data_IF_342263855244
#
_entry.id   IF_342263855244
#
_cell.length_a   1.000
_cell.length_b   1.000
_cell.length_c   1.000
_cell.angle_alpha   90.00
_cell.angle_beta   90.00
_cell.angle_gamma   90.00
#
_symmetry.space_group_name_H-M   'P 1'
#
loop_
_entity.id
_entity.type
_entity.pdbx_description
1 polymer ?
#
# COMPACT_ATOMS: atom_id res chain seq x y z
N UNK A 1 31.20 8.61 20.64
CA UNK A 1 29.99 7.39 20.46
C UNK A 1 29.30 7.35 19.21
N UNK A 2 29.42 6.68 18.53
CA UNK A 2 29.27 6.53 16.97
C UNK A 2 27.99 6.40 16.38
N UNK A 3 28.05 6.91 14.92
CA UNK A 3 27.49 6.77 13.98
C UNK A 3 25.87 5.82 14.61
N UNK A 4 24.86 6.09 14.24
CA UNK A 4 23.54 5.17 14.29
C UNK A 4 22.42 6.58 13.99
N UNK A 5 22.84 7.52 13.15
CA UNK A 5 21.47 8.05 12.30
C UNK A 5 21.25 8.26 11.36
N UNK A 6 21.94 7.35 10.20
CA UNK A 6 21.43 7.35 8.79
C UNK A 6 20.90 5.76 8.48
N UNK A 7 20.74 4.87 9.17
CA UNK A 7 20.22 3.75 8.68
C UNK A 7 19.13 3.53 9.51
N UNK A 8 18.37 4.21 10.36
CA UNK A 8 17.38 4.49 10.75
C UNK A 8 16.00 5.33 10.18
N UNK A 9 16.47 6.43 9.53
CA UNK A 9 15.64 7.36 8.53
C UNK A 9 15.23 6.61 7.55
N UNK A 10 16.77 5.87 6.89
CA UNK A 10 16.56 5.14 6.07
C UNK A 10 15.35 3.84 5.92
N UNK A 11 15.36 2.76 6.92
CA UNK A 11 14.76 1.94 7.23
C UNK A 11 13.40 2.99 7.49
N UNK A 12 12.99 3.45 8.06
CA UNK A 12 11.58 4.32 8.49
C UNK A 12 11.18 4.54 7.02
N UNK A 13 12.41 5.15 6.28
CA UNK A 13 11.50 5.78 5.30
C UNK A 13 11.31 4.65 4.09
N UNK A 14 11.33 3.08 4.20
CA UNK A 14 11.50 2.01 3.56
C UNK A 14 10.28 1.11 4.19
N UNK A 15 10.09 1.23 5.59
CA UNK A 15 9.22 0.60 6.69
C UNK A 15 7.08 1.48 6.41
N UNK A 16 7.75 2.69 5.87
CA UNK A 16 6.83 3.59 5.23
C UNK A 16 5.81 3.32 4.31
N UNK A 17 6.55 2.85 3.36
CA UNK A 17 5.84 2.70 1.72
C UNK A 17 6.08 1.49 0.97
N UNK A 18 6.42 0.65 1.87
CA UNK A 18 6.09 -1.43 1.31
C UNK A 18 5.22 -1.80 0.89
N UNK A 19 3.78 -0.99 0.71
CA UNK A 19 2.64 -1.06 -0.07
C UNK A 19 2.95 -1.00 -1.79
N UNK A 20 3.56 -0.26 -2.14
CA UNK A 20 3.46 0.04 -3.34
C UNK A 20 4.74 -1.01 -3.78
N UNK A 21 5.39 -1.36 -3.47
CA UNK A 21 6.32 -2.58 -3.48
C UNK A 21 5.80 -4.22 -3.61
N UNK A 22 4.45 -4.03 -2.72
CA UNK A 22 3.62 -5.32 -2.29
C UNK A 22 2.94 -5.08 -3.40
N UNK A 23 2.66 -4.26 -3.78
CA UNK A 23 1.19 -3.92 -4.93
C UNK A 23 1.98 -4.35 -6.05
N UNK A 24 3.06 -3.65 -6.15
CA UNK A 24 3.85 -3.82 -7.99
C UNK A 24 4.25 -5.65 -8.21
N UNK A 25 4.63 -6.58 -7.02
CA UNK A 25 4.93 -7.08 -7.10
C UNK A 25 3.52 -8.46 -7.53
N UNK A 26 2.38 -8.06 -6.63
CA UNK A 26 1.14 -8.77 -6.75
C UNK A 26 0.86 -8.22 -8.04
N UNK A 27 0.52 -7.43 -8.65
CA UNK A 27 0.48 -7.25 -10.34
C UNK A 27 1.05 -7.97 -11.40
N UNK A 28 2.40 -8.41 -11.05
CA UNK A 28 3.74 -8.95 -11.94
C UNK A 28 2.95 -10.36 -11.44
N UNK A 29 3.17 -10.59 -10.49
CA UNK A 29 2.73 -12.32 -10.03
C UNK A 29 1.11 -12.85 -10.03
N UNK A 30 0.68 -12.08 -10.60
CA UNK A 30 -1.24 -12.41 -10.60
C UNK A 30 -1.28 -12.50 -11.71
N UNK A 31 -2.46 -13.03 -12.17
CA UNK A 31 -3.47 -12.78 -13.65
C UNK A 31 -4.33 -11.50 -13.49
N UNK A 32 -4.87 -10.81 -14.57
CA UNK A 32 -5.34 -9.38 -14.21
C UNK A 32 -6.88 -10.03 -13.81
N UNK A 33 -7.21 -8.92 -12.56
CA UNK A 33 -8.23 -8.72 -12.65
C UNK A 33 -8.09 -9.58 -10.99
N UNK A 34 -7.71 -10.67 -10.97
CA UNK A 34 -7.25 -10.93 -9.30
C UNK A 34 -7.35 -9.98 -8.07
N UNK A 35 -8.37 -10.26 -7.15
CA UNK A 35 -7.94 -9.56 -6.43
C UNK A 35 -6.73 -9.39 -5.19
N UNK A 36 -5.74 -8.45 -5.19
CA UNK A 36 -4.98 -8.27 -4.15
C UNK A 36 -5.07 -7.89 -3.12
N UNK A 37 -4.78 -8.76 -1.89
CA UNK A 37 -4.64 -8.55 -1.05
C UNK A 37 -3.42 -8.63 0.33
N UNK A 38 -3.22 -7.07 0.76
CA UNK A 38 -2.07 -6.65 1.59
C UNK A 38 -2.24 -6.48 2.88
N UNK A 39 -1.97 -7.20 4.22
CA UNK A 39 -1.39 -6.89 5.68
C UNK A 39 -0.45 -6.25 6.09
N UNK A 40 -0.83 -4.82 6.39
CA UNK A 40 -0.08 -3.73 6.73
C UNK A 40 0.22 -3.88 8.79
N UNK A 41 0.90 -3.78 9.28
CA UNK A 41 0.70 -3.74 10.80
C UNK A 41 0.87 -2.15 11.18
N UNK A 42 1.10 -0.94 10.14
CA UNK A 42 1.18 -0.02 10.73
C UNK A 42 0.13 0.57 9.58
N UNK A 43 -0.49 2.06 10.26
CA UNK A 43 -1.37 2.80 8.98
C UNK A 43 -0.83 2.72 7.96
N UNK A 44 -1.72 2.59 7.04
CA UNK A 44 -1.32 3.36 5.40
C UNK A 44 -1.13 4.82 5.75
N UNK A 45 -0.23 5.27 4.79
CA UNK A 45 -0.16 6.60 4.56
C UNK A 45 -0.29 7.00 3.41
N UNK A 46 -0.83 8.42 3.64
CA UNK A 46 -2.03 9.45 2.28
C UNK A 46 -1.11 8.99 1.29
N UNK A 47 -0.04 8.95 1.02
CA UNK A 47 0.75 8.62 -0.38
C UNK A 47 0.59 7.41 -0.65
N UNK A 48 0.38 6.53 -0.04
CA UNK A 48 0.45 4.83 -0.14
C UNK A 48 -1.39 4.77 -0.49
N UNK A 49 -2.25 5.41 0.40
CA UNK A 49 -3.52 5.78 0.11
C UNK A 49 -3.76 5.75 -1.51
N UNK A 50 -3.32 7.28 -1.55
CA UNK A 50 -3.31 7.58 -2.70
C UNK A 50 -2.83 6.96 -4.29
N UNK A 51 -1.90 6.16 -4.04
CA UNK A 51 -1.24 5.59 -4.88
C UNK A 51 -2.02 4.44 -5.38
N UNK A 52 -2.53 3.68 -4.00
CA UNK A 52 -3.47 2.26 -4.39
C UNK A 52 -4.65 2.84 -5.09
N UNK A 53 -5.45 3.77 -4.86
CA UNK A 53 -6.46 3.94 -5.68
C UNK A 53 -5.57 4.10 -7.00
N UNK A 54 -4.85 5.36 -7.50
CA UNK A 54 -4.34 5.24 -8.96
C UNK A 54 -4.38 3.82 -9.50
N UNK A 55 -3.91 3.00 -8.95
CA UNK A 55 -3.45 1.85 -9.06
C UNK A 55 -4.58 0.93 -9.41
N UNK A 56 -5.75 1.04 -8.22
CA UNK A 56 -6.95 -0.05 -8.70
C UNK A 56 -7.61 0.38 -10.30
N UNK A 57 -7.09 2.11 -10.58
CA UNK A 57 -8.28 2.57 -11.58
C UNK A 57 -7.35 2.21 -12.48
N UNK A 58 -6.16 1.85 -12.96
CA UNK A 58 -5.51 1.63 -14.00
C UNK A 58 -5.26 0.36 -14.19
N UNK A 59 -5.24 -0.13 -13.39
CA UNK A 59 -5.22 -1.68 -13.69
C UNK A 59 -6.33 -2.51 -13.65
N UNK A 60 -7.53 -1.41 -13.12
CA UNK A 60 -8.78 -2.87 -12.73
C UNK A 60 -8.82 -3.23 -11.93
N UNK A 61 -8.18 -3.41 -11.02
CA UNK A 61 -8.05 -4.26 -10.30
C UNK A 61 -8.34 -4.12 -8.48
N UNK A 62 -8.97 -5.13 -8.26
CA UNK A 62 -9.53 -4.60 -6.95
C UNK A 62 -8.12 -4.82 -5.62
N UNK A 63 -8.26 -3.83 -5.16
CA UNK A 63 -6.93 -4.26 -4.07
C UNK A 63 -7.61 -4.23 -2.55
N UNK A 64 -7.04 -5.04 -1.56
CA UNK A 64 -7.51 -4.68 -0.03
C UNK A 64 -6.39 -4.66 0.79
N UNK A 65 -6.31 -3.32 1.36
CA UNK A 65 -5.47 -3.54 2.46
C UNK A 65 -5.92 -3.40 3.58
N UNK A 66 -5.19 -4.76 4.55
CA UNK A 66 -5.70 -4.25 6.11
C UNK A 66 -4.34 -3.11 6.52
N UNK A 67 -4.44 -2.53 7.33
CA UNK A 67 -4.06 -1.66 8.15
C UNK A 67 -4.24 -2.18 9.81
N UNK A 68 -3.46 -1.39 10.50
CA UNK A 68 -3.72 -1.19 12.41
C UNK A 68 -4.95 -1.31 12.67
N UNK A 69 -5.99 -0.35 11.78
CA UNK A 69 -7.39 0.15 12.29
C UNK A 69 -8.40 -0.36 11.40
N UNK A 70 -8.25 -0.42 9.98
CA UNK A 70 -9.04 -1.39 9.42
C UNK A 70 -8.93 -1.74 7.99
N UNK A 71 -9.90 -1.90 7.20
CA UNK A 71 -10.07 -2.55 6.03
C UNK A 71 -10.35 -1.23 4.87
N UNK A 72 -9.08 -0.98 3.86
CA UNK A 72 -9.15 -0.27 2.70
C UNK A 72 -9.44 -0.95 1.69
N UNK A 73 -10.57 -0.85 0.95
CA UNK A 73 -11.17 -1.40 -0.31
C UNK A 73 -11.19 -0.53 -1.44
N UNK A 74 -10.01 -0.60 -2.36
CA UNK A 74 -9.52 0.21 -3.68
C UNK A 74 -10.31 -0.30 -4.75
N UNK A 75 -10.80 0.51 -5.14
CA UNK A 75 -11.24 -0.21 -6.63
C UNK A 75 -12.17 1.14 -7.39
N UNK A 76 -11.78 0.51 -9.02
CA UNK A 76 -12.12 1.95 -9.97
C UNK A 76 -11.66 3.09 -9.30
N UNK A 77 -10.87 3.34 -8.75
CA UNK A 77 -9.81 4.77 -8.18
C UNK A 77 -10.42 5.32 -6.61
N UNK A 78 -11.30 4.66 -6.06
CA UNK A 78 -12.15 4.80 -4.71
C UNK A 78 -11.56 3.95 -3.91
N UNK A 79 -12.11 4.67 -2.39
CA UNK A 79 -11.17 3.75 -1.17
C UNK A 79 -12.68 3.67 -0.21
N UNK A 80 -12.96 2.72 0.31
CA UNK A 80 -14.26 2.17 1.06
C UNK A 80 -14.17 3.20 2.41
N UNK A 81 -12.98 3.96 2.44
CA UNK A 81 -12.61 4.62 4.04
C UNK A 81 -13.16 6.31 3.79
N UNK A 82 -13.43 6.65 2.25
CA UNK A 82 -13.94 8.15 1.87
C UNK A 82 -12.54 8.50 2.31
N UNK A 83 -11.41 8.28 2.17
CA UNK A 83 -10.26 9.13 2.39
C UNK A 83 -9.97 9.53 4.27
N UNK A 84 -10.04 8.78 4.90
CA UNK A 84 -9.91 8.75 6.46
C UNK A 84 -9.79 8.30 6.84
#
# INVERSE_FOLDING_TARGET
MSLLLGIKDKEDALYRHSEKLAIAFALLSTSPGTAIRILKKLRVCEDCHSATKFISKVYSQEIVVRDHNRFHHFKNGLCSCGDF
#
